data_IF_572692327145
#
_entry.id   IF_572692327145
#
_cell.length_a   1.000
_cell.length_b   1.000
_cell.length_c   1.000
_cell.angle_alpha   90.00
_cell.angle_beta   90.00
_cell.angle_gamma   90.00
#
_symmetry.space_group_name_H-M   'P 1'
#
loop_
_entity.id
_entity.type
_entity.pdbx_description
1 polymer ?
#
# COMPACT_ATOMS: atom_id res chain seq x y z
N UNK A 1 -5.82 22.88 -67.49
CA UNK A 1 -6.32 21.24 -67.47
C UNK A 1 -5.56 20.52 -66.44
N UNK A 2 -5.49 20.89 -65.30
CA UNK A 2 -5.97 19.97 -64.16
C UNK A 2 -6.53 20.20 -63.22
N UNK A 3 -7.83 20.26 -63.58
CA UNK A 3 -9.02 19.81 -62.43
C UNK A 3 -9.07 18.39 -62.57
N UNK A 4 -9.61 18.10 -61.12
CA UNK A 4 -9.72 16.30 -60.71
C UNK A 4 -8.86 15.02 -60.43
N UNK A 5 -7.36 15.52 -59.26
CA UNK A 5 -7.59 14.39 -58.69
C UNK A 5 -8.43 14.63 -57.29
N UNK A 6 -9.61 13.84 -57.53
CA UNK A 6 -10.39 13.24 -56.60
C UNK A 6 -10.19 12.52 -56.14
N UNK A 7 -8.47 12.71 -55.05
CA UNK A 7 -8.18 11.98 -53.72
C UNK A 7 -10.24 11.51 -53.11
N UNK A 8 -10.61 10.46 -53.38
CA UNK A 8 -12.13 9.65 -52.47
C UNK A 8 -11.26 9.46 -51.40
N UNK A 9 -11.11 10.37 -50.27
CA UNK A 9 -11.11 10.15 -48.99
C UNK A 9 -12.87 9.69 -48.62
N UNK A 10 -12.79 8.32 -48.57
CA UNK A 10 -13.69 7.92 -47.98
C UNK A 10 -14.53 8.54 -46.76
N UNK A 11 -15.49 9.27 -47.42
CA UNK A 11 -16.23 9.87 -46.33
C UNK A 11 -16.77 9.28 -44.89
N UNK A 12 -16.46 8.04 -44.66
CA UNK A 12 -16.80 6.86 -43.79
C UNK A 12 -15.64 6.84 -43.15
N UNK A 13 -14.36 6.98 -42.81
CA UNK A 13 -13.25 6.59 -42.33
C UNK A 13 -13.38 7.19 -40.98
N UNK A 14 -13.36 6.57 -39.94
CA UNK A 14 -13.81 6.93 -38.28
C UNK A 14 -12.32 6.32 -37.89
N UNK A 15 -11.86 7.40 -37.27
CA UNK A 15 -10.42 6.80 -36.90
C UNK A 15 -10.56 6.17 -35.69
N UNK A 16 -9.22 5.47 -35.12
CA UNK A 16 -9.80 4.13 -34.48
C UNK A 16 -9.53 5.22 -32.91
N UNK A 17 -10.63 5.07 -31.94
CA UNK A 17 -11.10 5.53 -30.68
C UNK A 17 -9.69 5.58 -30.24
N UNK A 18 -8.81 6.89 -29.60
CA UNK A 18 -7.13 7.06 -29.28
C UNK A 18 -7.17 6.33 -27.65
N UNK A 19 -6.45 6.09 -27.44
CA UNK A 19 -6.52 5.72 -26.32
C UNK A 19 -6.28 7.04 -25.03
N UNK A 20 -6.45 6.50 -23.77
CA UNK A 20 -6.56 7.93 -22.92
C UNK A 20 -5.17 8.78 -22.59
N UNK A 21 -4.31 7.78 -22.38
CA UNK A 21 -3.40 7.79 -21.73
C UNK A 21 -1.97 7.04 -22.93
N UNK A 22 -0.77 7.94 -22.93
CA UNK A 22 -0.09 7.64 -23.75
C UNK A 22 0.52 5.55 -23.52
N UNK A 23 0.62 4.79 -24.30
CA UNK A 23 1.13 3.76 -24.22
C UNK A 23 2.78 3.65 -24.29
N UNK A 24 3.35 3.25 -23.06
CA UNK A 24 4.52 3.46 -23.07
C UNK A 24 5.15 1.68 -22.46
N UNK A 25 5.67 1.23 -23.04
CA UNK A 25 6.72 -0.04 -22.86
C UNK A 25 7.38 -0.15 -21.92
N UNK A 26 6.57 -1.34 -20.84
CA UNK A 26 7.76 -1.63 -19.36
C UNK A 26 9.59 -1.09 -19.79
N UNK A 27 10.01 -0.99 -18.97
CA UNK A 27 11.72 -0.49 -18.93
C UNK A 27 11.92 -2.34 -18.22
N UNK A 28 13.22 -2.75 -19.23
CA UNK A 28 13.63 -4.02 -18.55
C UNK A 28 12.82 -5.42 -18.80
N UNK A 29 11.85 -5.22 -19.76
CA UNK A 29 11.46 -6.75 -20.26
C UNK A 29 11.95 -7.72 -20.52
N UNK A 30 11.48 -9.15 -19.87
CA UNK A 30 12.51 -10.23 -19.95
C UNK A 30 13.65 -10.38 -19.29
N UNK A 31 13.57 -9.25 -18.17
CA UNK A 31 14.54 -9.31 -17.04
C UNK A 31 14.67 -9.37 -15.82
N UNK A 32 15.42 -9.53 -14.59
CA UNK A 32 15.36 -9.61 -13.19
C UNK A 32 14.55 -8.23 -13.22
N UNK A 33 15.17 -7.12 -13.79
CA UNK A 33 15.07 -5.64 -13.72
C UNK A 33 13.66 -4.76 -14.47
N UNK A 34 12.44 -6.18 -14.42
CA UNK A 34 11.73 -5.38 -14.82
C UNK A 34 10.78 -3.92 -14.27
N UNK A 35 10.46 -3.32 -14.93
CA UNK A 35 10.04 -1.94 -14.31
C UNK A 35 8.93 -2.21 -13.69
N UNK A 36 8.43 -1.77 -12.75
CA UNK A 36 6.87 -1.98 -11.75
C UNK A 36 6.57 -1.34 -12.40
N UNK A 37 5.03 -1.33 -11.92
CA UNK A 37 3.88 -0.21 -12.45
C UNK A 37 3.52 0.90 -11.94
N UNK A 38 4.20 0.92 -10.41
CA UNK A 38 4.47 2.50 -10.04
C UNK A 38 5.22 3.55 -10.71
N UNK A 39 6.23 2.81 -11.31
CA UNK A 39 7.34 3.30 -12.19
C UNK A 39 6.54 4.00 -12.97
N UNK A 40 6.38 3.15 -14.01
CA UNK A 40 5.39 3.17 -15.08
C UNK A 40 4.26 4.15 -15.24
N UNK A 41 3.79 4.47 -14.11
CA UNK A 41 2.82 4.91 -13.74
C UNK A 41 3.37 7.03 -13.43
N UNK A 42 4.69 6.96 -13.17
CA UNK A 42 5.21 8.30 -12.64
C UNK A 42 5.71 7.96 -14.48
N UNK A 43 6.04 7.46 -15.37
CA UNK A 43 6.60 7.86 -16.58
C UNK A 43 5.71 8.45 -17.59
N UNK A 44 4.27 7.19 -17.46
CA UNK A 44 3.25 8.28 -17.75
C UNK A 44 2.93 9.52 -17.40
N UNK A 45 2.70 9.71 -16.31
CA UNK A 45 2.77 11.01 -15.94
C UNK A 45 3.78 12.07 -16.43
N UNK A 46 5.16 11.54 -16.70
CA UNK A 46 5.77 12.52 -17.33
C UNK A 46 5.45 13.18 -18.61
N UNK A 47 5.32 11.50 -19.75
CA UNK A 47 5.10 12.52 -20.49
C UNK A 47 3.83 13.07 -21.03
N UNK A 48 2.92 12.86 -20.18
CA UNK A 48 1.50 13.96 -19.84
C UNK A 48 2.00 15.34 -19.46
N UNK A 49 3.14 15.52 -18.92
CA UNK A 49 3.29 16.83 -17.81
C UNK A 49 3.02 16.90 -16.98
N UNK A 50 2.10 15.97 -16.09
CA UNK A 50 1.07 16.09 -15.22
C UNK A 50 1.86 15.81 -13.99
N UNK A 51 1.73 15.99 -12.41
CA UNK A 51 1.96 15.17 -11.08
C UNK A 51 1.66 13.97 -11.17
N UNK A 52 2.28 12.87 -10.43
CA UNK A 52 2.13 11.28 -10.83
C UNK A 52 0.75 10.96 -9.82
N UNK A 53 0.89 12.01 -8.65
CA UNK A 53 -0.48 11.80 -7.83
C UNK A 53 -1.69 12.21 -8.69
N UNK A 54 -1.62 13.37 -9.11
CA UNK A 54 -2.77 14.15 -10.01
C UNK A 54 -3.63 13.04 -11.04
N UNK A 55 -2.75 12.68 -12.00
CA UNK A 55 -2.87 11.61 -13.13
C UNK A 55 -3.89 9.94 -11.97
N UNK A 56 -3.11 9.85 -11.06
CA UNK A 56 -3.85 8.96 -10.33
C UNK A 56 -5.48 8.97 -9.63
N UNK A 57 -5.15 10.10 -8.68
CA UNK A 57 -6.17 10.65 -8.80
C UNK A 57 -7.83 10.88 -9.40
N UNK A 58 -7.31 11.46 -10.72
CA UNK A 58 -8.28 12.03 -11.42
C UNK A 58 -8.51 11.35 -12.47
N UNK A 59 -7.56 10.13 -13.16
CA UNK A 59 -7.93 9.32 -14.19
C UNK A 59 -8.21 7.75 -14.09
N UNK A 60 -7.16 7.16 -12.82
CA UNK A 60 -6.93 5.90 -12.20
C UNK A 60 -8.18 5.57 -11.14
N UNK A 61 -7.92 6.23 -10.11
CA UNK A 61 -8.87 5.74 -9.21
C UNK A 61 -10.33 6.25 -9.11
N UNK A 62 -10.73 7.13 -10.30
CA UNK A 62 -11.79 7.14 -10.75
C UNK A 62 -12.72 5.89 -11.56
N UNK A 63 -11.67 5.28 -12.04
CA UNK A 63 -11.91 3.95 -12.63
C UNK A 63 -12.14 1.95 -12.12
N UNK A 64 -11.93 2.68 -10.45
CA UNK A 64 -11.34 1.36 -9.42
C UNK A 64 -12.61 1.45 -8.85
N UNK A 65 -12.53 0.26 -8.32
CA UNK A 65 -13.66 0.17 -7.06
C UNK A 65 -13.19 0.54 -5.66
N UNK A 66 -12.02 1.09 -5.69
CA UNK A 66 -11.12 1.72 -4.44
C UNK A 66 -11.85 3.13 -3.83
N UNK A 67 -12.62 2.82 -2.92
CA UNK A 67 -13.64 3.53 -2.13
C UNK A 67 -12.68 4.36 -1.11
N UNK A 68 -12.01 5.30 -1.29
CA UNK A 68 -11.30 6.83 -0.92
C UNK A 68 -12.27 6.90 0.73
N UNK A 69 -12.07 6.52 1.45
CA UNK A 69 -13.07 6.27 2.40
C UNK A 69 -12.88 7.79 3.61
N UNK A 70 -12.05 8.68 3.21
CA UNK A 70 -11.93 10.18 3.32
C UNK A 70 -10.94 10.66 2.47
N UNK A 71 -10.41 11.60 1.74
CA UNK A 71 -9.53 12.12 0.61
C UNK A 71 -8.68 12.75 1.69
N UNK A 72 -8.11 12.47 2.39
CA UNK A 72 -7.26 12.44 3.41
C UNK A 72 -5.73 12.09 2.44
N UNK A 73 -4.37 12.62 2.39
CA UNK A 73 -3.70 12.27 1.91
C UNK A 73 -2.45 11.43 2.58
N UNK A 74 -2.97 10.56 3.71
CA UNK A 74 -2.26 9.98 4.10
C UNK A 74 -2.98 8.46 3.71
N UNK A 75 -4.28 8.32 3.81
CA UNK A 75 -5.16 7.13 2.09
C UNK A 75 -4.23 6.93 1.56
N UNK A 76 -4.17 7.92 0.31
CA UNK A 76 -3.69 7.38 -0.46
C UNK A 76 -1.86 7.00 -0.91
N UNK A 77 -1.03 7.85 0.35
CA UNK A 77 0.25 7.09 0.20
C UNK A 77 0.06 5.62 1.13
N UNK A 78 -0.90 5.18 1.72
CA UNK A 78 -1.03 3.65 2.18
C UNK A 78 -1.82 2.79 1.23
N UNK A 79 -2.47 3.21 0.09
CA UNK A 79 -2.32 2.14 -0.94
C UNK A 79 -1.47 1.98 -1.96
N UNK A 80 -1.33 2.87 -2.27
CA UNK A 80 -0.25 3.18 -3.48
C UNK A 80 0.90 2.10 -3.39
N UNK A 81 1.25 2.11 -2.12
CA UNK A 81 2.41 0.70 -1.45
C UNK A 81 2.29 -0.26 -2.03
N UNK A 82 0.91 -0.87 -2.27
CA UNK A 82 0.43 -2.05 -2.58
C UNK A 82 -0.05 -1.57 -3.99
N UNK A 83 0.03 -1.23 -4.94
CA UNK A 83 0.07 -1.09 -6.22
C UNK A 83 0.97 -2.75 -7.02
N UNK A 84 2.13 -2.60 -6.67
CA UNK A 84 2.80 -3.93 -7.26
C UNK A 84 2.71 -4.69 -6.01
N UNK A 85 1.99 -4.97 -5.65
CA UNK A 85 1.45 -6.13 -4.91
C UNK A 85 0.58 -7.09 -5.47
N UNK A 86 -0.03 -7.98 -4.35
CA UNK A 86 -0.68 -9.43 -4.88
C UNK A 86 -2.18 -9.13 -5.20
N UNK A 87 -2.51 -8.16 -3.99
CA UNK A 87 -4.04 -7.43 -3.71
C UNK A 87 -5.09 -6.64 -4.86
N UNK A 88 -5.88 -6.56 -4.23
CA UNK A 88 -6.93 -6.18 -5.24
C UNK A 88 -6.62 -4.78 -5.44
N UNK A 89 -5.97 -3.55 -4.78
CA UNK A 89 -5.50 -2.32 -5.37
C UNK A 89 -4.45 -2.81 -6.83
N UNK A 90 -3.48 -3.68 -6.54
CA UNK A 90 -3.22 -3.93 -7.64
C UNK A 90 -3.47 -4.27 -9.00
N UNK A 91 -4.51 -4.91 -8.97
CA UNK A 91 -5.25 -5.57 -10.04
C UNK A 91 -5.98 -4.72 -10.45
N UNK A 92 -6.56 -3.67 -9.47
CA UNK A 92 -7.52 -2.47 -10.05
C UNK A 92 -7.04 -1.38 -10.72
N UNK A 93 -5.60 -1.13 -10.05
CA UNK A 93 -4.48 0.20 -10.73
C UNK A 93 -4.20 -0.53 -12.52
N UNK A 94 -3.76 -2.05 -12.00
CA UNK A 94 -3.48 -2.48 -12.95
C UNK A 94 -4.46 -2.56 -14.20
N UNK A 95 -5.04 -3.04 -14.29
CA UNK A 95 -6.78 -2.90 -15.03
C UNK A 95 -6.77 -1.37 -15.48
N UNK A 96 -6.79 -0.38 -14.86
CA UNK A 96 -7.24 0.84 -14.92
C UNK A 96 -6.70 1.33 -16.02
N UNK A 97 -4.96 0.90 -15.69
CA UNK A 97 -4.13 1.68 -16.51
C UNK A 97 -4.10 0.61 -17.73
N UNK A 98 -4.31 -0.85 -18.39
CA UNK A 98 -4.42 -1.27 -19.10
C UNK A 98 -5.59 -0.38 -20.21
N UNK A 99 -6.93 -0.48 -19.55
CA UNK A 99 -7.68 0.14 -20.21
C UNK A 99 -7.55 1.61 -20.61
N UNK A 100 -6.74 2.28 -19.62
CA UNK A 100 -6.71 4.14 -20.29
C UNK A 100 -5.48 3.68 -21.20
N UNK A 101 -4.67 3.11 -21.28
CA UNK A 101 -3.25 3.10 -21.98
C UNK A 101 -3.34 2.05 -23.45
N UNK A 102 -4.57 1.32 -23.89
CA UNK A 102 -4.63 0.27 -24.50
C UNK A 102 -3.84 -1.01 -24.84
N UNK A 103 -2.54 -1.05 -23.51
CA UNK A 103 -1.91 -1.97 -23.48
C UNK A 103 -2.48 -3.00 -22.69
N UNK A 104 -1.80 -4.60 -22.83
CA UNK A 104 -2.44 -5.46 -22.25
C UNK A 104 -0.79 -6.26 -21.68
N UNK A 105 -0.82 -6.94 -20.52
CA UNK A 105 0.11 -7.71 -20.20
C UNK A 105 1.55 -7.12 -18.92
N UNK A 106 0.51 -6.00 -18.45
CA UNK A 106 0.97 -4.79 -17.24
C UNK A 106 0.49 -5.45 -16.18
N UNK A 107 -0.23 -6.75 -16.07
CA UNK A 107 -0.72 -7.75 -14.70
C UNK A 107 1.56 -8.06 -14.22
N UNK A 108 2.57 -8.25 -14.80
CA UNK A 108 3.23 -8.64 -15.21
C UNK A 108 4.03 -8.17 -14.17
N UNK A 109 4.37 -5.99 -14.52
CA UNK A 109 4.89 -5.60 -13.57
C UNK A 109 4.48 -5.33 -12.34
N UNK A 110 3.79 -6.12 -11.81
CA UNK A 110 3.68 -6.40 -10.35
C UNK A 110 3.45 -7.51 -9.89
N UNK A 111 3.56 -8.06 -8.66
CA UNK A 111 3.77 -9.60 -8.25
C UNK A 111 2.51 -10.14 -8.07
N UNK A 112 0.99 -9.47 -9.36
CA UNK A 112 -0.15 -10.30 -9.84
C UNK A 112 -0.23 -11.67 -10.10
N UNK A 113 0.95 -12.01 -11.62
CA UNK A 113 1.05 -13.24 -11.23
C UNK A 113 1.32 -14.47 -10.43
N UNK A 114 1.66 -14.11 -9.50
CA UNK A 114 1.61 -15.20 -7.98
C UNK A 114 0.58 -14.91 -7.30
N UNK A 115 -0.62 -14.05 -7.55
CA UNK A 115 -1.81 -14.02 -6.53
C UNK A 115 -2.33 -15.13 -5.88
N UNK A 116 -2.66 -16.42 -6.60
CA UNK A 116 -3.10 -17.27 -6.64
C UNK A 116 -2.51 -18.46 -5.80
N UNK A 117 -1.15 -18.38 -6.22
CA UNK A 117 -0.07 -18.71 -5.10
C UNK A 117 0.22 -18.44 -3.62
N UNK A 118 0.69 -16.97 -3.63
CA UNK A 118 1.49 -16.29 -2.39
C UNK A 118 0.01 -15.65 -1.51
N UNK A 119 0.32 -15.35 -0.33
CA UNK A 119 -0.59 -14.82 0.01
C UNK A 119 -0.36 -13.10 0.45
N UNK A 120 -1.15 -12.80 0.09
CA UNK A 120 -1.14 -11.16 -0.02
C UNK A 120 -1.21 -10.60 1.96
N UNK A 121 -1.73 -11.54 2.76
CA UNK A 121 -1.42 -10.67 3.91
C UNK A 121 -0.42 -11.22 4.84
N UNK A 122 0.11 -12.25 4.16
CA UNK A 122 2.01 -12.36 5.05
C UNK A 122 2.91 -11.71 4.95
N UNK A 123 2.61 -10.96 6.42
CA UNK A 123 4.03 -9.41 6.54
C UNK A 123 4.90 -9.98 5.69
N UNK A 124 5.25 -8.76 4.99
CA UNK A 124 6.72 -9.02 4.41
C UNK A 124 6.60 -9.11 3.00
N UNK A 125 5.91 -9.43 2.43
CA UNK A 125 5.84 -8.97 0.18
C UNK A 125 6.59 -7.75 0.17
N UNK A 126 6.15 -6.75 0.42
CA UNK A 126 6.49 -5.25 -0.13
C UNK A 126 7.62 -4.47 0.77
N UNK A 127 8.41 -3.99 0.70
CA UNK A 127 8.98 -2.92 2.03
C UNK A 127 7.90 -1.96 2.00
N UNK A 128 8.28 -1.70 3.44
CA UNK A 128 8.05 -0.44 3.92
C UNK A 128 7.67 0.83 3.30
N UNK A 129 8.47 1.11 2.79
CA UNK A 129 9.26 2.25 1.84
C UNK A 129 10.09 1.85 0.80
N UNK A 130 9.78 2.74 -0.67
CA UNK A 130 10.93 2.64 -1.94
C UNK A 130 12.35 2.73 -1.66
N UNK A 131 12.94 1.61 -2.32
CA UNK A 131 14.21 1.27 -2.23
C UNK A 131 15.05 1.72 -3.37
N UNK A 132 16.50 2.23 -3.32
CA UNK A 132 16.93 2.08 -4.67
C UNK A 132 18.24 2.08 -4.49
N UNK A 133 18.80 1.60 -5.44
CA UNK A 133 20.63 1.61 -6.17
C UNK A 133 21.12 2.64 -6.50
N UNK A 134 21.56 3.82 -5.99
CA UNK A 134 22.47 4.99 -6.45
C UNK A 134 23.01 4.22 -7.85
N UNK A 135 23.55 3.31 -7.95
CA UNK A 135 24.83 2.96 -8.72
C UNK A 135 24.15 2.90 -10.13
N UNK A 136 22.96 2.60 -9.97
CA UNK A 136 21.92 1.93 -10.71
C UNK A 136 21.61 3.47 -11.88
N UNK A 137 21.14 4.77 -11.30
CA UNK A 137 20.81 5.83 -11.18
C UNK A 137 22.09 6.47 -12.11
N UNK A 138 23.34 6.24 -11.49
CA UNK A 138 24.45 6.81 -11.83
C UNK A 138 24.98 6.46 -13.50
N UNK A 139 24.37 4.86 -13.42
CA UNK A 139 25.02 4.22 -14.89
C UNK A 139 24.24 4.69 -15.77
N UNK A 140 22.64 4.53 -15.41
CA UNK A 140 21.51 5.33 -16.32
C UNK A 140 22.19 6.56 -16.65
N UNK A 141 22.36 7.58 -15.56
CA UNK A 141 22.24 8.50 -16.79
C UNK A 141 23.82 8.70 -16.86
N UNK A 142 24.64 8.18 -17.10
CA UNK A 142 26.02 7.90 -17.89
C UNK A 142 25.66 7.87 -18.90
N UNK A 143 24.33 6.72 -19.09
CA UNK A 143 24.62 6.19 -20.62
C UNK A 143 23.34 6.54 -21.39
N UNK A 144 22.56 7.56 -20.71
CA UNK A 144 21.62 8.43 -21.17
C UNK A 144 20.18 7.79 -21.25
N UNK A 145 20.54 6.68 -20.46
CA UNK A 145 18.83 5.82 -19.85
C UNK A 145 17.94 6.57 -18.88
N UNK A 146 16.20 6.85 -19.75
CA UNK A 146 15.64 6.83 -18.59
C UNK A 146 15.82 5.81 -17.37
N UNK A 147 16.24 6.65 -15.81
CA UNK A 147 15.78 6.06 -14.60
C UNK A 147 14.42 5.47 -14.91
N UNK A 148 14.05 4.20 -14.30
CA UNK A 148 13.26 3.67 -13.57
C UNK A 148 13.23 2.65 -12.04
N UNK A 149 12.42 2.32 -11.45
CA UNK A 149 11.95 1.55 -10.55
C UNK A 149 11.60 -0.12 -10.67
N UNK A 150 12.20 -0.56 -10.47
CA UNK A 150 12.63 -2.29 -10.61
C UNK A 150 11.68 -2.91 -9.96
N UNK A 151 10.64 -3.95 -9.80
CA UNK A 151 9.97 -4.37 -9.61
C UNK A 151 10.49 -5.17 -8.22
N UNK A 152 11.62 -5.84 -8.44
CA UNK A 152 12.49 -6.37 -7.06
C UNK A 152 12.68 -5.21 -6.28
N UNK A 153 13.13 -3.81 -6.50
CA UNK A 153 13.12 -2.89 -5.86
C UNK A 153 12.07 -2.95 -4.78
N UNK A 154 10.69 -3.11 -4.82
CA UNK A 154 9.74 -3.20 -4.29
C UNK A 154 9.60 -4.13 -2.73
N UNK A 155 10.62 -5.48 -3.44
CA UNK A 155 9.68 -6.53 -2.73
C UNK A 155 10.97 -6.33 -1.49
N UNK A 156 10.26 -6.61 -0.33
CA UNK A 156 10.86 -6.70 1.49
C UNK A 156 11.99 -7.50 1.65
N UNK A 157 11.68 -9.05 0.68
CA UNK A 157 13.18 -9.89 0.24
C UNK A 157 14.36 -9.39 -0.43
N UNK A 158 14.31 -8.36 -1.02
CA UNK A 158 15.00 -7.87 -1.96
C UNK A 158 15.93 -6.76 -0.92
N UNK A 159 17.18 -6.85 -0.07
CA UNK A 159 17.57 -6.31 0.01
C UNK A 159 18.77 -5.58 -0.20
N UNK A 160 19.26 -6.16 -1.35
CA UNK A 160 20.39 -5.79 -2.51
C UNK A 160 20.38 -5.67 -3.70
N UNK A 161 20.28 -4.53 -4.56
CA UNK A 161 20.70 -4.16 -6.40
C UNK A 161 20.56 -5.81 -7.01
N UNK A 162 19.59 -6.27 -7.34
CA UNK A 162 20.30 -7.41 -8.29
C UNK A 162 20.95 -7.21 -9.30
N UNK A 163 21.47 -6.23 -9.91
CA UNK A 163 22.15 -5.69 -10.71
C UNK A 163 23.74 -5.63 -10.21
N UNK A 164 23.97 -4.71 -9.27
CA UNK A 164 24.89 -4.66 -8.48
C UNK A 164 25.50 -5.34 -7.35
N UNK A 165 24.65 -6.01 -6.82
CA UNK A 165 24.63 -6.68 -5.44
C UNK A 165 25.28 -5.64 -4.53
N UNK A 166 25.11 -4.43 -4.28
CA UNK A 166 24.79 -3.24 -3.05
C UNK A 166 23.52 -3.27 -2.12
N UNK A 167 23.90 -3.02 -1.10
CA UNK A 167 22.42 -2.66 -0.54
C UNK A 167 21.61 -1.22 -1.08
N UNK A 168 20.36 -1.34 -1.02
CA UNK A 168 19.02 -0.84 -1.96
C UNK A 168 19.25 0.40 -0.46
N UNK A 169 19.12 1.60 -0.80
CA UNK A 169 19.08 2.29 -0.04
C UNK A 169 17.36 3.08 0.04
N UNK A 170 17.25 4.01 0.99
CA UNK A 170 15.31 4.18 1.62
C UNK A 170 15.17 5.74 1.65
N UNK A 171 16.16 6.01 2.05
CA UNK A 171 16.40 7.65 2.58
C UNK A 171 17.27 8.39 1.06
N UNK A 172 16.93 9.84 1.12
CA UNK A 172 17.80 10.65 0.61
C UNK A 172 19.06 10.93 1.29
N UNK A 173 20.07 11.08 0.10
CA UNK A 173 21.80 10.91 1.23
C UNK A 173 21.99 12.34 1.38
N UNK A 174 20.99 13.25 0.76
CA UNK A 174 21.49 15.01 1.12
C UNK A 174 20.61 15.16 2.45
N UNK A 175 19.24 15.36 2.23
CA UNK A 175 18.43 15.45 3.31
C UNK A 175 17.71 14.71 4.17
N UNK A 176 18.16 13.36 4.20
CA UNK A 176 17.74 12.40 4.94
C UNK A 176 16.16 11.83 4.26
N UNK A 177 15.41 12.24 4.13
CA UNK A 177 14.09 11.87 4.01
C UNK A 177 13.38 10.71 3.06
N UNK A 178 12.62 10.06 3.45
CA UNK A 178 12.48 9.40 3.04
C UNK A 178 11.46 9.22 1.91
N UNK A 179 11.64 8.84 0.58
CA UNK A 179 10.99 8.77 -0.42
C UNK A 179 9.27 8.54 -0.32
N UNK A 180 8.26 9.57 -0.67
CA UNK A 180 6.60 8.46 -1.10
C UNK A 180 6.74 6.99 -2.47
N UNK A 181 5.99 6.46 -2.07
CA UNK A 181 5.63 5.34 -3.39
C UNK A 181 5.25 6.21 -4.39
N UNK A 182 4.58 7.41 -4.15
CA UNK A 182 3.84 8.05 -5.87
C UNK A 182 4.97 9.28 -5.54
N UNK A 183 5.78 9.47 -6.66
CA UNK A 183 7.05 10.65 -6.20
C UNK A 183 5.77 12.14 -6.52
N UNK A 184 6.33 12.94 -5.64
CA UNK A 184 5.14 14.55 -5.97
C UNK A 184 5.90 14.76 -7.52
N UNK A 185 6.74 14.82 -7.63
CA UNK A 185 7.07 15.31 -9.15
C UNK A 185 7.40 14.06 -10.54
N UNK A 186 7.43 14.26 -12.05
CA UNK A 186 7.38 12.97 -12.52
C UNK A 186 8.86 12.48 -12.88
N UNK A 187 9.51 12.65 -11.76
CA UNK A 187 11.20 12.05 -12.02
C UNK A 187 11.44 11.32 -11.10
N UNK A 188 12.04 10.21 -11.00
CA UNK A 188 12.28 9.14 -10.38
C UNK A 188 13.60 9.12 -9.64
N UNK A 189 14.51 9.71 -10.25
CA UNK A 189 15.98 9.85 -9.67
C UNK A 189 16.33 10.94 -8.99
N UNK A 190 15.27 11.75 -8.17
CA UNK A 190 14.84 12.89 -7.42
C UNK A 190 14.42 12.97 -6.43
N UNK A 191 14.91 13.70 -5.51
CA UNK A 191 13.96 13.48 -4.03
C UNK A 191 12.68 14.50 -4.11
N UNK A 192 11.53 13.90 -3.75
CA UNK A 192 10.63 14.40 -3.46
C UNK A 192 10.12 15.66 -2.71
N UNK A 193 11.63 16.02 -2.19
CA UNK A 193 11.10 16.95 -0.28
C UNK A 193 12.38 18.23 -0.99
N UNK A 194 13.88 17.52 -1.64
CA UNK A 194 14.82 18.86 -1.56
C UNK A 194 15.19 18.51 -2.97
N UNK A 195 14.79 17.94 -4.04
CA UNK A 195 15.29 18.26 -5.59
C UNK A 195 16.71 17.92 -5.98
N UNK A 196 17.35 17.23 -4.90
CA UNK A 196 18.14 16.64 -5.23
C UNK A 196 18.79 15.04 -5.43
N UNK A 197 19.30 14.79 -6.40
CA UNK A 197 19.53 13.98 -7.53
C UNK A 197 19.81 12.83 -6.15
N UNK A 198 19.19 11.38 -6.33
CA UNK A 198 19.45 10.31 -5.34
C UNK A 198 19.91 9.50 -5.97
N UNK A 199 20.88 9.86 -7.42
CA UNK A 199 21.84 8.58 -6.83
C UNK A 199 23.31 9.05 -6.76
N UNK A 200 23.17 10.56 -6.09
CA UNK A 200 24.06 10.70 -5.44
C UNK A 200 24.97 9.96 -4.20
N UNK A 201 26.07 9.50 -4.48
CA UNK A 201 26.96 8.40 -3.94
C UNK A 201 26.76 8.95 -2.56
N UNK A 202 26.49 8.64 -0.70
CA UNK A 202 26.67 8.83 0.52
C UNK A 202 28.05 8.31 0.83
N UNK A 203 28.75 9.31 1.35
CA UNK A 203 30.76 9.10 1.77
C UNK A 203 30.85 8.02 2.87
N UNK A 204 29.48 8.09 3.67
CA UNK A 204 29.71 7.28 4.74
C UNK A 204 29.40 5.61 4.29
N UNK A 205 28.92 5.23 2.95
CA UNK A 205 28.73 4.07 3.07
C UNK A 205 30.13 3.78 1.95
N UNK A 206 31.02 3.98 1.79
CA UNK A 206 32.53 3.27 1.76
C UNK A 206 33.07 2.36 2.17
N UNK A 207 32.52 1.86 3.66
CA UNK A 207 32.49 0.33 3.99
C UNK A 207 32.27 -0.82 3.77
N UNK A 208 33.28 -1.38 2.66
CA UNK A 208 32.66 -2.23 2.19
C UNK A 208 32.35 -3.74 3.38
N UNK A 209 30.87 -3.74 3.55
CA UNK A 209 30.25 -4.69 4.27
C UNK A 209 30.36 -5.62 3.70
N UNK A 210 30.63 -7.02 4.02
CA UNK A 210 30.50 -8.40 3.21
C UNK A 210 29.26 -8.34 3.19
N UNK A 211 28.59 -8.25 2.18
CA UNK A 211 27.37 -8.84 2.42
C UNK A 211 26.73 -10.16 2.75
N UNK A 212 25.93 -10.75 3.55
CA UNK A 212 25.47 -12.05 3.50
C UNK A 212 24.99 -12.56 2.53
N UNK A 213 25.67 -14.09 1.91
CA UNK A 213 25.31 -14.86 0.83
C UNK A 213 24.10 -14.90 0.81
N UNK A 214 23.31 -14.89 2.26
CA UNK A 214 21.69 -15.12 1.49
C UNK A 214 21.08 -14.21 1.30
N UNK A 215 21.54 -12.67 1.26
CA UNK A 215 20.52 -11.71 0.83
C UNK A 215 20.88 -11.54 -0.84
N UNK A 216 22.10 -12.20 -1.45
CA UNK A 216 22.28 -12.51 -2.73
C UNK A 216 21.42 -13.00 -3.28
N UNK A 217 21.73 -14.25 -3.11
CA UNK A 217 20.55 -15.36 -3.09
C UNK A 217 19.15 -14.95 -2.99
N UNK A 218 18.62 -15.19 -1.95
CA UNK A 218 17.04 -14.06 -2.16
C UNK A 218 16.99 -13.07 -3.17
N UNK A 219 18.13 -11.98 -3.70
CA UNK A 219 17.52 -11.27 -5.16
C UNK A 219 17.43 -12.11 -6.16
N UNK A 220 18.78 -12.58 -6.50
CA UNK A 220 18.33 -13.75 -7.56
C UNK A 220 17.25 -14.68 -7.55
N UNK A 221 16.83 -15.25 -6.49
CA UNK A 221 15.75 -15.97 -6.62
C UNK A 221 14.16 -15.11 -6.96
N UNK A 222 14.44 -14.05 -6.29
CA UNK A 222 13.24 -13.23 -6.74
C UNK A 222 13.27 -12.68 -8.03
N UNK A 223 14.56 -12.71 -8.70
CA UNK A 223 15.07 -12.17 -9.94
C UNK A 223 14.18 -12.75 -10.90
N UNK A 224 14.56 -14.26 -10.31
CA UNK A 224 14.09 -15.71 -11.66
C UNK A 224 12.34 -15.30 -11.44
N UNK A 225 11.78 -15.04 -10.53
CA UNK A 225 10.25 -15.18 -10.09
C UNK A 225 9.43 -14.11 -11.06
N UNK A 226 10.15 -13.00 -10.86
CA UNK A 226 10.02 -11.81 -11.39
C UNK A 226 10.36 -12.02 -13.16
N UNK A 227 11.59 -12.66 -13.29
CA UNK A 227 11.55 -13.18 -15.36
C UNK A 227 10.39 -14.70 -15.33
N UNK A 228 9.99 -15.58 -14.89
CA UNK A 228 9.08 -16.43 -15.05
C UNK A 228 7.68 -15.87 -15.04
N UNK A 229 7.83 -14.51 -14.09
CA UNK A 229 6.21 -13.67 -14.10
C UNK A 229 5.37 -13.30 -15.33
N UNK A 230 6.72 -13.16 -16.54
CA UNK A 230 6.46 -12.63 -17.46
C UNK A 230 6.25 -13.20 -18.52
N UNK A 231 6.68 -15.05 -18.64
CA UNK A 231 5.97 -15.88 -19.25
C UNK A 231 4.52 -16.66 -19.03
N UNK A 232 3.85 -17.19 -19.90
CA UNK A 232 3.02 -17.81 -19.82
C UNK A 232 2.98 -19.12 -18.97
N UNK A 233 4.31 -19.50 -18.07
CA UNK A 233 4.49 -20.69 -17.20
C UNK A 233 4.06 -19.87 -15.83
N UNK A 234 3.97 -18.94 -15.66
CA UNK A 234 3.65 -18.23 -14.81
C UNK A 234 1.88 -18.41 -14.17
N UNK A 235 1.15 -19.21 -15.35
CA UNK A 235 -0.41 -19.25 -14.63
C UNK A 235 -0.16 -20.70 -14.53
N UNK A 236 0.91 -21.65 -14.53
CA UNK A 236 0.72 -22.87 -14.27
C UNK A 236 1.52 -22.84 -12.71
N UNK A 237 2.45 -21.73 -12.72
CA UNK A 237 3.61 -22.07 -11.43
C UNK A 237 2.89 -21.52 -10.49
N UNK A 238 2.20 -20.59 -10.69
CA UNK A 238 1.35 -19.56 -9.70
C UNK A 238 0.03 -20.09 -9.40
N UNK A 239 -0.18 -21.17 -10.43
CA UNK A 239 -1.77 -21.54 -10.17
C UNK A 239 -1.96 -22.46 -8.53
N UNK A 240 -3.73 -21.49 -7.79
CA UNK A 240 -4.11 -22.23 -6.88
C UNK A 240 -3.47 -23.83 -6.39
N UNK A 241 -3.35 -23.94 -5.23
CA UNK A 241 -2.77 -25.42 -4.62
C UNK A 241 -1.70 -25.82 -5.13
N UNK A 242 -0.58 -24.73 -5.87
CA UNK A 242 0.44 -25.61 -6.70
C UNK A 242 1.76 -25.92 -5.38
N UNK A 243 1.55 -25.05 -4.83
CA UNK A 243 2.38 -25.03 -2.94
C UNK A 243 2.20 -26.34 -2.36
N UNK A 244 1.08 -27.13 -2.60
CA UNK A 244 0.36 -27.78 -1.98
C UNK A 244 0.86 -29.43 -3.03
N UNK A 245 0.58 -29.13 -3.93
CA UNK A 245 1.44 -30.14 -4.51
C UNK A 245 2.91 -30.58 -4.73
N UNK A 246 3.38 -29.57 -4.98
CA UNK A 246 4.97 -29.25 -4.67
C UNK A 246 5.48 -30.21 -3.43
N UNK A 247 4.98 -29.49 -2.06
CA UNK A 247 5.46 -29.57 -0.72
C UNK A 247 5.19 -31.01 -0.55
N UNK A 248 3.64 -31.51 -0.66
CA UNK A 248 2.96 -32.92 -1.08
C UNK A 248 4.28 -33.96 -1.88
N UNK A 249 4.56 -34.16 -2.53
CA UNK A 249 5.38 -34.43 -3.46
C UNK A 249 7.16 -34.64 -3.03
N UNK A 250 7.15 -33.65 -2.28
CA UNK A 250 8.81 -33.26 -1.39
C UNK A 250 8.72 -34.30 -0.04
N UNK A 251 7.53 -34.17 0.41
CA UNK A 251 7.78 -34.83 1.49
C UNK A 251 7.55 -36.31 1.42
N UNK A 252 6.83 -36.67 0.85
CA UNK A 252 6.52 -38.21 0.26
C UNK A 252 7.60 -38.73 -0.34
N UNK A 253 8.82 -38.24 -1.18
CA UNK A 253 9.57 -38.50 -2.03
C UNK A 253 10.94 -38.44 -0.92
N UNK A 254 11.15 -37.45 -0.11
CA UNK A 254 12.61 -37.48 0.77
C UNK A 254 12.05 -37.89 2.29
N UNK A 255 10.80 -37.75 2.60
CA UNK A 255 10.45 -38.55 3.86
C UNK A 255 9.65 -39.14 4.19
N UNK A 256 9.24 -40.04 3.53
CA UNK A 256 8.18 -41.12 3.18
C UNK A 256 6.88 -40.62 3.86
N UNK A 257 6.51 -39.48 3.80
CA UNK A 257 5.05 -38.84 3.98
C UNK A 257 4.97 -38.41 5.12
N UNK A 258 6.17 -38.48 6.58
CA UNK A 258 5.99 -38.22 7.76
C UNK A 258 6.02 -36.62 7.80
N UNK A 259 5.48 -35.90 7.87
CA UNK A 259 5.58 -34.40 7.95
C UNK A 259 6.43 -33.89 8.90
N UNK A 260 6.22 -34.23 10.21
CA UNK A 260 6.83 -33.96 11.60
C UNK A 260 8.74 -34.35 11.33
N UNK A 261 8.95 -35.14 10.49
CA UNK A 261 10.39 -35.70 10.47
C UNK A 261 10.91 -35.07 8.90
N UNK A 262 9.67 -34.61 7.82
CA UNK A 262 10.03 -33.34 7.14
C UNK A 262 10.61 -32.07 7.72
N UNK A 263 9.65 -31.53 8.70
CA UNK A 263 9.77 -30.54 9.98
C UNK A 263 11.45 -30.36 10.12
N UNK A 264 11.74 -31.43 10.69
CA UNK A 264 13.09 -31.39 11.58
C UNK A 264 14.29 -31.49 10.82
N UNK A 265 13.94 -32.24 9.89
CA UNK A 265 15.43 -32.64 8.81
C UNK A 265 15.27 -31.07 8.20
N UNK A 266 14.06 -30.62 7.41
CA UNK A 266 14.07 -29.47 6.04
C UNK A 266 14.76 -28.59 7.09
N UNK A 267 14.48 -28.09 8.76
CA UNK A 267 14.66 -27.03 9.64
C UNK A 267 13.90 -26.00 9.39
N UNK A 268 12.86 -26.63 9.56
CA UNK A 268 11.55 -25.35 9.31
C UNK A 268 10.92 -25.39 11.02
N UNK A 269 9.71 -24.52 10.67
CA UNK A 269 9.42 -24.28 12.05
C UNK A 269 8.47 -25.44 12.48
N UNK A 270 8.47 -25.73 13.77
CA UNK A 270 7.40 -26.62 13.66
C UNK A 270 5.94 -26.40 13.84
N UNK A 271 4.91 -27.46 12.73
CA UNK A 271 4.41 -27.28 12.16
C UNK A 271 3.60 -26.70 11.20
N UNK A 272 4.66 -26.06 10.76
CA UNK A 272 5.11 -24.93 9.57
C UNK A 272 4.25 -25.69 7.88
N UNK A 273 4.40 -27.12 7.90
CA UNK A 273 4.02 -27.79 6.64
C UNK A 273 2.32 -27.86 6.96
N UNK A 274 2.10 -28.03 8.36
CA UNK A 274 0.84 -28.69 8.76
C UNK A 274 -0.28 -26.89 8.54
N UNK A 275 0.25 -26.17 8.41
CA UNK A 275 -0.10 -24.50 8.10
C UNK A 275 0.03 -24.70 6.89
N UNK A 276 1.28 -24.90 5.77
CA UNK A 276 1.07 -24.47 4.25
C UNK A 276 0.27 -25.93 3.55
N UNK A 277 -0.04 -26.65 4.35
CA UNK A 277 -0.83 -28.05 3.43
C UNK A 277 -2.53 -27.59 3.85
N UNK A 278 -2.46 -26.77 4.79
CA UNK A 278 -3.72 -26.42 5.04
C UNK A 278 -5.31 -26.31 4.35
N UNK A 279 -6.37 -26.66 3.84
CA UNK A 279 -7.13 -26.32 2.91
C UNK A 279 -7.11 -24.43 3.34
N UNK A 280 -7.59 -24.20 1.85
CA UNK A 280 -7.42 -22.45 1.20
C UNK A 280 -6.07 -21.43 2.07
N UNK A 281 -5.14 -22.12 2.36
CA UNK A 281 -4.23 -21.05 2.77
C UNK A 281 -3.02 -21.14 1.61
N UNK A 282 -2.40 -19.79 1.19
CA UNK A 282 -1.75 -19.75 0.58
C UNK A 282 -0.18 -19.22 1.42
N UNK A 283 1.01 -19.72 0.42
CA UNK A 283 2.19 -19.71 0.86
C UNK A 283 2.81 -18.42 1.37
N UNK A 284 3.39 -17.78 2.53
CA UNK A 284 4.18 -16.70 2.25
C UNK A 284 5.15 -16.94 1.53
N UNK A 285 5.47 -15.70 0.52
CA UNK A 285 6.70 -15.75 -0.35
C UNK A 285 8.51 -15.85 0.65
N UNK A 286 8.03 -15.29 2.04
CA UNK A 286 9.37 -15.82 2.90
C UNK A 286 9.35 -17.00 3.37
N UNK A 287 7.82 -17.65 3.43
CA UNK A 287 7.76 -19.40 3.43
C UNK A 287 8.10 -20.02 2.33
N UNK A 288 8.14 -19.16 1.10
CA UNK A 288 8.60 -20.05 -0.35
C UNK A 288 9.97 -19.73 -0.15
N UNK A 289 10.75 -18.73 -0.23
CA UNK A 289 12.15 -18.66 0.05
C UNK A 289 12.78 -19.65 1.15
N UNK A 290 12.51 -19.15 2.67
CA UNK A 290 12.69 -20.30 2.95
C UNK A 290 12.88 -21.56 2.87
N UNK A 291 11.42 -22.30 2.40
CA UNK A 291 11.97 -23.37 1.57
C UNK A 291 12.34 -23.85 0.48
N UNK A 292 12.55 -22.91 -0.47
CA UNK A 292 13.60 -23.15 -1.02
C UNK A 292 15.19 -23.26 -1.01
N UNK A 293 15.27 -22.19 0.40
CA UNK A 293 16.89 -22.35 0.42
C UNK A 293 16.81 -23.80 1.29
N UNK A 294 16.06 -24.08 2.33
CA UNK A 294 16.09 -25.34 3.09
C UNK A 294 16.23 -26.68 2.12
N UNK A 295 15.91 -26.59 0.57
CA UNK A 295 15.92 -27.42 -0.16
C UNK A 295 17.71 -27.43 -1.14
N UNK A 296 17.48 -25.74 -1.36
CA UNK A 296 18.87 -25.71 -2.04
C UNK A 296 18.39 -25.43 -3.64
N UNK A 297 17.54 -25.58 -4.00
CA UNK A 297 16.95 -25.29 -5.52
C UNK A 297 16.50 -23.59 -5.58
N UNK A 298 16.17 -22.85 -6.40
CA UNK A 298 15.24 -22.03 -7.01
C UNK A 298 13.75 -21.81 -6.09
N UNK A 299 13.01 -20.98 -5.88
CA UNK A 299 11.48 -21.21 -5.69
C UNK A 299 10.70 -21.47 -6.82
N UNK A 300 11.33 -21.08 -8.25
CA UNK A 300 10.81 -21.51 -9.87
C UNK A 300 11.59 -23.29 -9.91
N UNK A 301 12.54 -23.59 -9.51
CA UNK A 301 12.39 -24.91 -9.81
C UNK A 301 11.80 -25.72 -8.77
N UNK A 302 11.52 -25.12 -7.74
CA UNK A 302 11.11 -26.15 -6.30
C UNK A 302 9.30 -26.20 -6.98
N UNK A 303 9.13 -25.07 -7.55
CA UNK A 303 7.31 -25.02 -7.92
C UNK A 303 7.25 -26.04 -9.40
N UNK A 304 8.25 -25.99 -10.01
CA UNK A 304 8.09 -26.83 -11.82
C UNK A 304 8.11 -28.54 -11.00
N UNK A 305 8.59 -28.68 -9.77
CA UNK A 305 8.23 -29.80 -9.06
C UNK A 305 9.14 -31.15 -9.98
N UNK A 306 10.26 -30.53 -10.51
CA UNK A 306 10.42 -31.72 -11.49
C UNK A 306 11.18 -32.81 -10.92
N UNK A 307 10.43 -34.42 -11.26
CA UNK A 307 11.05 -35.63 -10.74
C UNK A 307 12.56 -36.18 -10.95
N UNK A 308 13.27 -35.38 -11.87
CA UNK A 308 14.99 -35.30 -12.13
C UNK A 308 15.72 -34.65 -11.07
N UNK A 309 14.76 -33.22 -10.43
CA UNK A 309 15.93 -32.26 -9.52
C UNK A 309 16.38 -33.52 -8.22
N UNK A 310 17.37 -33.38 -8.01
CA UNK A 310 18.28 -34.09 -6.96
C UNK A 310 18.21 -33.14 -5.85
N UNK A 311 17.92 -33.15 -5.08
CA UNK A 311 17.59 -32.21 -3.53
C UNK A 311 18.65 -32.92 -2.43
N UNK A 312 19.97 -32.31 -2.53
CA UNK A 312 20.85 -32.56 -1.14
C UNK A 312 19.77 -31.73 -0.05
N UNK A 313 19.53 -32.68 0.66
CA UNK A 313 19.63 -32.96 2.07
C UNK A 313 20.71 -33.14 3.37
N UNK A 314 21.49 -33.51 2.64
CA UNK A 314 22.78 -33.83 3.76
C UNK A 314 23.49 -32.38 4.68
N UNK A 315 23.33 -31.46 4.06
CA UNK A 315 24.25 -30.44 5.28
C UNK A 315 23.65 -29.53 5.83
N UNK A 316 22.37 -30.15 6.29
CA UNK A 316 21.04 -28.91 6.61
C UNK A 316 21.30 -29.39 8.44
N UNK A 317 21.25 -28.36 8.99
CA UNK A 317 21.45 -28.15 10.17
C UNK A 317 19.91 -27.86 10.82
N UNK A 318 19.33 -28.96 11.67
CA UNK A 318 18.46 -28.95 12.51
C UNK A 318 18.30 -27.41 13.22
N UNK A 319 16.89 -27.06 12.73
CA UNK A 319 16.35 -25.74 13.83
C UNK A 319 16.31 -26.06 15.23
N UNK A 320 17.01 -25.05 15.99
CA UNK A 320 16.65 -25.39 17.49
C UNK A 320 14.83 -25.58 17.47
N UNK A 321 14.31 -26.00 18.54
CA UNK A 321 12.92 -26.57 18.81
C UNK A 321 12.71 -24.92 19.45
N UNK A 322 11.36 -24.38 18.68
CA UNK A 322 10.97 -22.92 19.45
C UNK A 322 10.88 -23.03 20.26
N UNK A 323 11.10 -22.63 22.09
CA UNK A 323 10.42 -22.88 22.46
C UNK A 323 8.49 -22.40 22.69
N UNK A 324 7.69 -23.25 22.72
CA UNK A 324 6.25 -23.01 22.67
C UNK A 324 6.05 -22.34 23.62
N UNK A 325 5.12 -20.97 23.60
CA UNK A 325 4.63 -20.71 24.81
C UNK A 325 3.09 -21.55 25.56
N UNK A 326 3.40 -21.55 26.73
CA UNK A 326 2.25 -22.68 27.18
C UNK A 326 1.27 -22.30 26.63
N UNK A 327 -0.06 -23.25 27.00
CA UNK A 327 -1.50 -22.90 26.36
C UNK A 327 -1.91 -21.63 27.49
N UNK A 328 -2.42 -20.81 27.41
CA UNK A 328 -3.76 -20.18 28.32
C UNK A 328 -4.57 -21.11 29.21
N UNK A 329 -4.28 -20.89 30.65
CA UNK A 329 -5.49 -21.43 31.08
C UNK A 329 -6.90 -21.15 30.80
N UNK A 330 -7.86 -22.03 31.18
CA UNK A 330 -9.04 -21.78 30.92
C UNK A 330 -9.40 -20.65 32.36
N UNK A 331 -9.20 -20.81 33.28
CA UNK A 331 -9.25 -19.73 34.04
C UNK A 331 -8.78 -18.02 33.77
N UNK A 332 -7.79 -18.21 33.33
CA UNK A 332 -7.36 -16.88 33.09
C UNK A 332 -8.12 -15.80 31.64
N UNK A 333 -8.38 -17.16 30.85
CA UNK A 333 -9.38 -16.72 29.73
C UNK A 333 -11.04 -16.10 30.21
N UNK A 334 -11.35 -16.55 30.83
CA UNK A 334 -12.54 -16.74 31.92
C UNK A 334 -12.45 -15.28 32.23
N UNK A 335 -11.37 -15.18 32.85
CA UNK A 335 -10.87 -13.71 33.85
C UNK A 335 -10.79 -12.47 32.98
N UNK A 336 -10.68 -13.23 32.02
CA UNK A 336 -10.05 -11.86 30.49
C UNK A 336 -11.53 -11.59 30.01
N UNK A 337 -12.29 -12.34 29.88
CA UNK A 337 -13.81 -12.11 29.40
C UNK A 337 -14.48 -11.21 30.13
N UNK A 338 -14.60 -11.80 31.46
CA UNK A 338 -15.41 -10.70 32.60
C UNK A 338 -14.38 -9.22 32.90
N UNK A 339 -13.43 -9.35 33.09
CA UNK A 339 -12.24 -8.30 32.43
C UNK A 339 -13.28 -6.92 31.19
N UNK A 340 -13.08 -7.73 30.24
CA UNK A 340 -13.16 -7.60 28.66
C UNK A 340 -14.61 -6.55 28.82
N UNK A 341 -15.74 -7.71 29.47
CA UNK A 341 -17.06 -7.10 29.58
C UNK A 341 -17.36 -5.90 30.00
N UNK A 342 -16.84 -5.95 31.57
CA UNK A 342 -17.06 -4.84 32.19
C UNK A 342 -16.67 -3.40 31.70
N UNK A 343 -15.74 -3.19 30.64
CA UNK A 343 -14.90 -2.35 30.08
C UNK A 343 -16.20 -2.00 28.88
N UNK A 344 -16.23 -2.85 28.09
CA UNK A 344 -17.60 -2.86 26.75
C UNK A 344 -19.28 -2.08 27.49
N UNK A 345 -19.19 -2.45 28.42
CA UNK A 345 -20.35 -2.02 29.55
C UNK A 345 -20.32 -0.53 29.92
N UNK A 346 -19.10 -0.31 31.24
CA UNK A 346 -19.51 0.24 31.87
C UNK A 346 -17.34 1.21 31.65
N UNK A 347 -16.99 0.91 30.92
CA UNK A 347 -15.61 1.75 30.76
C UNK A 347 -15.17 2.28 29.91
N UNK A 348 -14.15 3.08 29.84
CA UNK A 348 -13.56 3.84 29.12
C UNK A 348 -13.79 3.97 27.66
N UNK A 349 -14.86 4.15 27.03
CA UNK A 349 -15.06 3.87 25.75
C UNK A 349 -14.43 5.31 24.77
N UNK A 350 -13.92 6.01 25.18
CA UNK A 350 -12.72 6.78 24.28
C UNK A 350 -11.36 6.11 24.02
N UNK A 351 -11.26 5.33 24.89
CA UNK A 351 -9.94 4.06 24.53
C UNK A 351 -10.56 3.47 23.08
N UNK A 352 -9.46 3.15 22.20
CA UNK A 352 -9.54 1.97 21.27
C UNK A 352 -9.22 0.68 21.85
N UNK A 353 -9.57 -0.24 21.21
CA UNK A 353 -9.45 -1.85 21.86
C UNK A 353 -7.89 -2.17 21.32
N UNK A 354 -6.95 -1.45 20.70
CA UNK A 354 -5.63 -1.18 20.81
C UNK A 354 -5.06 -0.90 22.63
N UNK A 355 -6.11 0.31 22.68
CA UNK A 355 -4.89 0.32 23.92
C UNK A 355 -5.57 -0.24 25.48
N UNK A 356 -6.94 -0.74 25.23
CA UNK A 356 -7.20 -1.28 26.12
C UNK A 356 -6.47 -2.60 26.27
N UNK A 357 -6.27 -3.33 25.06
CA UNK A 357 -4.90 -4.58 25.06
C UNK A 357 -3.66 -4.02 25.79
N UNK A 358 -3.74 -2.62 25.84
CA UNK A 358 -1.90 -2.44 26.40
C UNK A 358 -2.25 -2.27 27.67
N UNK A 359 -3.63 -1.52 28.13
CA UNK A 359 -3.68 -1.44 29.47
C UNK A 359 -3.80 -2.93 30.54
N UNK A 360 -3.99 -3.89 29.58
CA UNK A 360 -3.98 -5.33 30.48
C UNK A 360 -3.04 -6.24 29.83
N UNK A 361 -1.88 -5.39 29.31
CA UNK A 361 -0.69 -6.27 28.93
C UNK A 361 -0.89 -7.28 27.73
N UNK A 362 -1.87 -6.98 27.20
CA UNK A 362 -1.70 -8.51 26.60
C UNK A 362 -1.97 -7.73 24.62
N UNK A 363 -1.78 -9.20 23.92
CA UNK A 363 -2.02 -8.24 22.62
C UNK A 363 -3.10 -8.33 22.13
N UNK A 364 -3.59 -7.09 21.02
CA UNK A 364 -4.28 -7.06 20.59
C UNK A 364 -5.13 -8.50 19.58
N UNK A 365 -3.91 -9.09 18.65
CA UNK A 365 -4.03 -10.03 18.15
C UNK A 365 -4.74 -11.80 19.19
N UNK A 366 -3.96 -11.61 20.16
CA UNK A 366 -4.46 -12.26 21.16
C UNK A 366 -6.30 -12.22 21.59
N UNK A 367 -6.33 -11.21 22.16
CA UNK A 367 -7.76 -10.55 22.53
C UNK A 367 -8.87 -10.86 21.81
N UNK A 368 -8.46 -10.90 20.43
CA UNK A 368 -9.34 -10.56 19.20
C UNK A 368 -9.50 -12.17 18.69
N UNK A 369 -8.60 -13.10 19.22
CA UNK A 369 -8.55 -14.32 18.48
C UNK A 369 -9.25 -15.38 19.70
N UNK A 370 -8.93 -14.85 20.86
CA UNK A 370 -9.62 -15.68 22.55
C UNK A 370 -10.47 -14.99 22.66
N UNK A 371 -11.44 -13.54 22.34
CA UNK A 371 -12.46 -13.45 23.35
C UNK A 371 -13.07 -12.42 21.72
N UNK A 372 -13.04 -12.74 20.70
CA UNK A 372 -13.95 -11.91 19.59
C UNK A 372 -15.32 -11.27 20.18
N UNK A 373 -16.22 -11.46 20.70
CA UNK A 373 -17.11 -10.94 21.09
C UNK A 373 -17.36 -9.62 22.01
N UNK A 374 -16.56 -9.91 23.35
CA UNK A 374 -16.20 -9.16 24.12
C UNK A 374 -15.21 -7.78 23.38
N UNK A 375 -14.43 -8.13 22.79
CA UNK A 375 -13.55 -6.98 21.89
C UNK A 375 -14.37 -6.22 20.55
N UNK A 376 -15.72 -7.34 20.16
CA UNK A 376 -16.46 -6.57 18.69
C UNK A 376 -17.29 -5.87 19.92
N UNK A 377 -17.96 -5.82 21.14
CA UNK A 377 -18.79 -5.05 22.36
C UNK A 377 -18.21 -3.69 22.38
N UNK A 378 -16.38 -3.83 22.47
CA UNK A 378 -15.91 -2.92 23.18
C UNK A 378 -16.14 -1.78 21.69
N UNK A 379 -15.04 -2.64 20.70
CA UNK A 379 -15.30 -1.67 19.42
C UNK A 379 -16.15 -1.03 18.92
N UNK A 380 -17.75 -1.58 18.76
CA UNK A 380 -18.94 -0.96 18.72
C UNK A 380 -18.95 0.09 19.74
N UNK A 381 -18.89 -0.07 20.92
CA UNK A 381 -19.06 1.39 22.31
C UNK A 381 -17.71 2.24 21.57
N UNK A 382 -16.42 2.43 21.21
CA UNK A 382 -15.47 3.14 20.91
C UNK A 382 -16.05 4.02 20.00
N UNK A 383 -17.04 3.10 18.49
CA UNK A 383 -17.10 3.61 17.35
C UNK A 383 -18.51 4.29 17.90
N UNK A 384 -19.38 3.94 18.41
CA UNK A 384 -20.71 4.91 19.09
C UNK A 384 -20.35 6.25 19.64
N UNK A 385 -19.03 6.39 20.56
CA UNK A 385 -18.63 7.40 21.44
C UNK A 385 -17.47 8.58 20.26
N UNK A 386 -16.86 7.77 19.18
CA UNK A 386 -16.60 8.52 18.35
C UNK A 386 -17.76 9.13 17.46
N UNK A 387 -18.57 8.74 17.04
CA UNK A 387 -19.86 9.29 16.58
C UNK A 387 -20.31 10.52 17.10
N UNK A 388 -20.80 10.41 18.24
CA UNK A 388 -21.02 11.11 19.24
C UNK A 388 -20.76 12.36 19.42
N UNK A 389 -19.09 12.12 19.67
CA UNK A 389 -18.23 13.08 20.09
C UNK A 389 -17.75 14.12 18.79
N UNK A 390 -18.21 13.22 17.87
CA UNK A 390 -17.60 13.84 16.41
C UNK A 390 -19.41 14.84 15.98
N UNK A 391 -20.29 14.59 16.17
CA UNK A 391 -21.77 15.27 16.00
C UNK A 391 -21.43 16.53 17.01
N UNK A 392 -21.27 15.84 18.55
CA UNK A 392 -20.78 17.32 19.72
C UNK A 392 -19.92 18.51 19.03
N UNK A 393 -19.09 18.33 18.58
CA UNK A 393 -18.01 18.90 17.91
C UNK A 393 -18.32 19.70 17.03
N UNK A 394 -19.38 19.15 15.87
CA UNK A 394 -19.68 19.49 14.83
C UNK A 394 -20.64 20.83 15.16
N UNK A 395 -21.62 20.15 16.65
CA UNK A 395 -22.77 21.10 16.83
C UNK A 395 -22.07 22.49 17.33
N UNK A 396 -21.30 22.10 18.58
CA UNK A 396 -20.24 23.32 19.03
C UNK A 396 -19.72 24.15 17.99
N UNK A 397 -19.19 24.21 16.55
CA UNK A 397 -18.30 24.33 15.82
C UNK A 397 -19.49 24.95 15.29
N UNK A 398 -21.12 24.83 15.18
CA UNK A 398 -21.75 25.41 14.26
C UNK A 398 -22.56 26.39 15.04
N UNK A 399 -22.55 26.19 16.63
CA UNK A 399 -22.72 27.25 17.40
C UNK A 399 -22.08 28.44 17.79
N UNK A 400 -20.61 28.54 17.46
CA UNK A 400 -19.28 28.69 17.93
C UNK A 400 -19.34 29.87 16.37
N UNK A 401 -19.42 29.38 15.42
CA UNK A 401 -19.30 30.54 13.80
C UNK A 401 -20.69 31.08 13.67
N UNK A 402 -21.91 30.46 14.34
CA UNK A 402 -22.77 31.95 14.36
C UNK A 402 -22.68 33.03 15.33
N UNK A 403 -21.96 32.61 16.37
CA UNK A 403 -21.53 33.75 17.35
C UNK A 403 -20.33 34.90 16.85
N UNK A 404 -19.54 33.98 16.42
CA UNK A 404 -18.43 34.86 15.71
C UNK A 404 -19.10 35.68 14.31
N UNK A 405 -19.71 35.45 13.57
CA UNK A 405 -20.72 36.16 12.68
C UNK A 405 -21.18 37.09 13.11
N UNK A 406 -22.30 36.79 14.41
CA UNK A 406 -23.05 38.36 14.86
C UNK A 406 -22.17 39.19 15.77
N UNK A 407 -20.93 38.87 16.20
CA UNK A 407 -20.40 39.58 16.70
C UNK A 407 -19.63 40.09 15.70
N UNK A 408 -19.07 40.00 14.82
CA UNK A 408 -18.55 40.52 13.39
C UNK A 408 -19.53 41.53 12.54
N UNK A 409 -20.83 40.95 12.55
CA UNK A 409 -22.45 42.07 11.98
C UNK A 409 -22.67 43.08 13.02
N UNK A 410 -22.26 42.68 14.39
CA UNK A 410 -22.51 43.89 14.90
C UNK A 410 -21.29 44.54 15.15
N UNK A 411 -20.36 44.78 14.48
CA UNK A 411 -19.26 45.58 14.51
C UNK A 411 -19.46 46.35 13.38
N UNK A 412 -19.11 47.79 13.54
CA UNK A 412 -19.25 48.67 12.71
C UNK A 412 -18.22 48.55 11.56
N UNK A 413 -17.87 47.76 11.47
CA UNK A 413 -16.52 47.22 10.14
C UNK A 413 -16.95 46.59 9.13
N UNK A 414 -16.74 46.18 7.63
CA UNK A 414 -16.55 45.79 7.18
C UNK A 414 -16.14 44.63 6.76
N UNK A 415 -17.16 43.79 7.05
CA UNK A 415 -16.66 42.20 6.65
C UNK A 415 -16.38 42.04 5.85
N UNK A 416 -14.99 41.06 5.60
CA UNK A 416 -14.65 40.64 4.59
C UNK A 416 -14.26 38.77 4.50
N UNK A 417 -14.17 38.04 3.89
CA UNK A 417 -13.81 36.66 3.62
C UNK A 417 -12.57 36.33 4.27
N UNK A 418 -11.59 37.43 4.37
CA UNK A 418 -10.00 36.95 5.09
C UNK A 418 -10.09 37.31 6.42
N UNK A 419 -11.19 38.23 7.29
CA UNK A 419 -11.50 38.72 8.59
C UNK A 419 -12.01 37.00 8.85
N UNK A 420 -13.09 36.52 8.25
CA UNK A 420 -14.18 35.66 8.60
C UNK A 420 -13.70 34.37 9.00
N UNK A 421 -12.10 34.31 7.93
CA UNK A 421 -11.78 32.91 7.59
C UNK A 421 -10.48 33.19 8.99
N UNK A 422 -10.14 34.13 9.29
CA UNK A 422 -8.90 34.27 10.50
C UNK A 422 -9.49 33.83 11.68
N UNK A 423 -10.55 34.49 12.03
CA UNK A 423 -11.67 34.31 13.43
C UNK A 423 -12.25 32.94 13.86
N UNK A 424 -12.60 32.41 12.16
CA UNK A 424 -12.73 30.78 12.47
C UNK A 424 -11.35 29.76 12.76
N UNK A 425 -10.26 30.19 12.17
CA UNK A 425 -9.07 29.90 12.72
C UNK A 425 -8.49 30.07 13.93
N UNK A 426 -8.55 31.00 14.47
CA UNK A 426 -8.43 31.09 15.90
C UNK A 426 -8.96 30.29 16.72
N UNK A 427 -10.16 29.83 16.19
CA UNK A 427 -11.57 28.79 17.20
C UNK A 427 -11.00 27.62 16.32
N UNK A 428 -9.80 27.05 15.76
CA UNK A 428 -9.87 25.85 14.91
C UNK A 428 -11.05 25.33 14.12
N UNK A 429 -11.72 26.26 13.86
CA UNK A 429 -12.97 25.93 13.35
C UNK A 429 -12.80 26.17 11.31
N UNK A 430 -12.85 24.88 10.75
CA UNK A 430 -13.04 25.31 9.32
C UNK A 430 -13.85 25.70 8.48
N UNK A 431 -13.92 26.55 7.71
CA UNK A 431 -15.14 26.82 6.59
C UNK A 431 -14.83 26.04 5.42
N UNK A 432 -14.16 25.01 5.58
CA UNK A 432 -14.97 24.39 4.14
C UNK A 432 -15.73 23.43 4.73
N UNK A 433 -16.15 22.65 6.42
CA UNK A 433 -17.40 22.44 6.70
C UNK A 433 -18.77 23.40 5.92
N UNK A 434 -19.52 22.12 5.38
CA UNK A 434 -20.64 22.68 4.49
C UNK A 434 -21.83 23.28 6.02
N UNK A 435 -21.75 22.64 7.10
CA UNK A 435 -22.68 22.62 8.22
C UNK A 435 -22.57 24.27 8.55
N UNK A 436 -20.75 24.30 8.92
CA UNK A 436 -20.64 25.94 9.86
C UNK A 436 -20.82 26.72 8.32
N UNK A 437 -20.82 26.49 7.26
CA UNK A 437 -20.78 27.70 5.83
C UNK A 437 -22.25 27.76 5.73
N UNK A 438 -23.32 27.10 6.05
CA UNK A 438 -24.83 27.21 5.99
C UNK A 438 -24.90 27.73 7.46
N UNK A 439 -24.64 28.39 8.55
CA UNK A 439 -24.61 28.81 9.94
C UNK A 439 -24.36 29.92 9.53
N UNK A 440 -23.26 30.48 9.15
CA UNK A 440 -22.55 31.93 8.45
C UNK A 440 -23.71 32.45 8.15
N UNK A 441 -23.93 32.13 6.80
CA UNK A 441 -25.05 32.54 6.12
C UNK A 441 -26.04 32.76 6.66
N UNK A 442 -27.13 31.61 7.25
CA UNK A 442 -28.36 31.98 8.57
C UNK A 442 -28.25 32.90 9.12
N UNK A 443 -26.66 33.65 9.91
CA UNK A 443 -26.46 34.21 11.09
C UNK A 443 -26.60 35.73 10.20
N UNK A 444 -26.01 35.70 9.42
CA UNK A 444 -26.32 36.83 8.32
C UNK A 444 -27.61 37.21 7.69
N UNK A 445 -28.01 35.96 7.28
CA UNK A 445 -29.80 36.31 7.04
C UNK A 445 -30.29 37.25 7.89
N UNK A 446 -30.76 36.06 9.51
CA UNK A 446 -31.27 36.93 10.36
C UNK A 446 -30.64 38.07 11.16
N UNK A 447 -29.35 38.79 10.89
CA UNK A 447 -28.92 40.14 10.67
C UNK A 447 -30.29 41.03 10.47
N UNK A 448 -29.92 40.63 8.73
CA UNK A 448 -30.42 41.49 7.91
C UNK A 448 -31.89 42.05 8.42
N UNK A 449 -32.97 40.77 8.30
CA UNK A 449 -34.03 40.73 8.72
C UNK A 449 -34.49 41.62 10.23
N UNK A 450 -33.61 41.11 11.55
CA UNK A 450 -33.95 42.05 12.49
C UNK A 450 -33.47 43.39 12.35
N UNK A 451 -32.42 44.01 11.31
CA UNK A 451 -31.97 45.25 11.06
C UNK A 451 -33.20 46.29 10.51
N UNK A 452 -33.64 45.43 9.20
CA UNK A 452 -34.82 45.74 8.65
C UNK A 452 -36.06 46.07 9.47
N UNK A 453 -36.32 45.47 10.10
CA UNK A 453 -37.59 45.32 11.31
C UNK A 453 -37.53 46.76 12.06
N UNK A 454 -36.28 46.74 12.82
CA UNK A 454 -35.67 48.00 13.63
C UNK A 454 -35.87 49.37 12.81
N UNK A 455 -35.10 49.23 11.31
CA UNK A 455 -35.29 50.64 10.73
C UNK A 455 -37.13 50.93 10.61
N UNK A 456 -37.78 49.83 10.45
CA UNK A 456 -39.15 50.37 10.15
C UNK A 456 -39.94 50.22 11.17
N UNK A 457 -39.41 50.21 12.98
CA UNK A 457 -40.35 50.52 14.24
C UNK A 457 -39.69 52.00 14.29
N UNK A 458 -38.28 52.14 13.79
CA UNK A 458 -38.18 53.99 13.83
C UNK A 458 -38.61 54.58 12.99
N UNK A 459 -39.11 54.54 11.87
CA UNK A 459 -39.75 55.13 10.32
C UNK A 459 -41.02 55.58 10.71
N UNK A 460 -41.91 54.71 11.69
CA UNK A 460 -43.31 54.63 12.05
C UNK A 460 -42.87 55.50 13.61
N UNK A 461 -42.14 55.76 14.03
CA UNK A 461 -42.08 56.60 15.17
C UNK A 461 -41.75 58.26 15.23
N UNK A 462 -41.33 58.36 14.01
CA UNK A 462 -41.05 59.54 12.94
C UNK A 462 -42.15 59.79 11.95
#
# INVERSE_FOLDING_TARGET
MIDSLNLDFDEDWVPPARSRLVTLKPMGAGTQMLESVSSLLVRIARAHTVKPLDLLNREIVPRTDIQLRRPSSSFVNTHAKTANGLGKYAHEIVDALEQLTGQTGLASCSFLPWRELLASNGNSLLHARPCWCPTCFQEWRAAGHEPYFPLAWFCEQVAVCPAHERPLIDCCTVCGRQQPFVTRHAYLDYCSYCGEWLGKKNPANRKTSVLPQHAIARAKAIGELIVVGQTPEALTLGAHGRHVAVITTLVQRYFGGVRVEAERRLGVRPRALHSWLGKHKLLSLKSLLELSERVGVSPVTLLRNDPTTTLDLSQRTPMKPIKHRPPVSKRRLDDLRKLLDGIARNGPHHLALTDVAKTLGEKYTFLRYRCPDECARISAAHLKFKSDNSEAKLAASVTQSRKIMMRLLSSKQRITRKIVRAELAAHRISIACPEVRAALRRAVSDFVSTERLRRKVIAQRQ
#
